data_IF_781072993963
#
_entry.id   IF_781072993963
#
_cell.length_a   1.000
_cell.length_b   1.000
_cell.length_c   1.000
_cell.angle_alpha   90.00
_cell.angle_beta   90.00
_cell.angle_gamma   90.00
#
_symmetry.space_group_name_H-M   'P 1'
#
loop_
_entity.id
_entity.type
_entity.pdbx_description
1 polymer ?
#
# COMPACT_ATOMS: atom_id res chain seq x y z
N UNK A 1 -7.11 44.73 56.45
CA UNK A 1 -6.36 44.00 55.49
C UNK A 1 -6.65 42.36 55.16
N UNK A 2 -6.64 41.48 56.14
CA UNK A 2 -6.79 39.99 55.97
C UNK A 2 -8.10 39.64 55.18
N UNK A 3 -9.10 40.41 55.21
CA UNK A 3 -10.36 40.24 54.67
C UNK A 3 -10.69 40.51 53.16
N UNK A 4 -9.32 41.74 52.91
CA UNK A 4 -9.19 42.09 51.64
C UNK A 4 -8.71 41.03 50.86
N UNK A 5 -7.37 40.69 51.37
CA UNK A 5 -6.35 39.72 50.78
C UNK A 5 -7.13 38.51 50.46
N UNK A 6 -8.19 37.85 51.36
CA UNK A 6 -8.89 36.60 51.37
C UNK A 6 -9.91 36.62 50.14
N UNK A 7 -10.82 38.24 49.72
CA UNK A 7 -11.36 38.16 49.05
C UNK A 7 -10.86 37.99 47.70
N UNK A 8 -9.93 38.86 47.57
CA UNK A 8 -9.06 39.10 46.32
C UNK A 8 -8.40 37.75 45.77
N UNK A 9 -7.77 36.99 46.68
CA UNK A 9 -7.05 35.49 46.37
C UNK A 9 -8.70 34.44 45.97
N UNK A 10 -9.40 34.68 46.71
CA UNK A 10 -10.91 34.09 45.95
C UNK A 10 -11.38 34.09 44.68
N UNK A 11 -11.29 35.52 44.25
CA UNK A 11 -11.83 35.68 42.95
C UNK A 11 -10.57 35.20 41.81
N UNK A 12 -9.13 35.16 42.69
CA UNK A 12 -8.15 34.97 41.43
C UNK A 12 -8.26 33.15 40.89
N UNK A 13 -8.50 32.67 42.34
CA UNK A 13 -8.69 30.89 42.44
C UNK A 13 -10.25 30.78 41.44
N UNK A 14 -11.27 31.61 41.21
CA UNK A 14 -12.09 31.42 40.79
C UNK A 14 -12.07 32.02 38.88
N UNK A 15 -11.09 33.01 39.07
CA UNK A 15 -10.75 33.33 37.40
C UNK A 15 -10.04 31.75 36.86
N UNK A 16 -8.91 31.25 37.76
CA UNK A 16 -7.78 30.42 37.27
C UNK A 16 -9.01 29.17 36.81
N UNK A 17 -9.80 29.01 38.03
CA UNK A 17 -10.33 27.20 37.57
C UNK A 17 -11.36 27.67 36.71
N UNK A 18 -12.18 29.01 36.05
CA UNK A 18 -12.73 29.60 35.21
C UNK A 18 -11.83 29.03 33.60
N UNK A 19 -10.45 29.71 33.46
CA UNK A 19 -9.47 29.55 32.47
C UNK A 19 -8.99 27.75 32.25
N UNK A 20 -9.17 27.15 33.69
CA UNK A 20 -8.57 25.74 33.17
C UNK A 20 -9.88 24.92 32.93
N UNK A 21 -11.11 24.87 32.77
CA UNK A 21 -12.43 24.52 32.62
C UNK A 21 -12.49 24.62 31.16
N UNK A 22 -12.14 25.97 30.97
CA UNK A 22 -12.20 26.51 29.77
C UNK A 22 -11.15 26.05 28.65
N UNK A 23 -10.02 26.04 29.50
CA UNK A 23 -8.61 25.06 28.74
C UNK A 23 -8.99 23.49 28.65
N UNK A 24 -9.89 23.04 29.13
CA UNK A 24 -10.47 21.91 29.16
C UNK A 24 -11.35 20.95 28.62
N UNK A 25 -12.32 22.34 28.36
CA UNK A 25 -13.31 21.85 27.22
C UNK A 25 -12.63 21.96 25.77
N UNK A 26 -11.95 23.28 25.67
CA UNK A 26 -11.18 23.43 24.32
C UNK A 26 -10.34 22.41 23.83
N UNK A 27 -9.28 21.82 24.90
CA UNK A 27 -8.56 20.59 24.70
C UNK A 27 -9.53 18.94 24.38
N UNK A 28 -10.53 19.27 24.89
CA UNK A 28 -11.61 18.53 24.72
C UNK A 28 -12.15 18.34 23.58
N UNK A 29 -12.80 19.49 22.87
CA UNK A 29 -14.05 19.45 21.68
C UNK A 29 -12.25 19.11 20.94
N UNK A 30 -10.82 19.88 20.61
CA UNK A 30 -9.83 19.84 19.55
C UNK A 30 -9.71 17.95 19.48
N UNK A 31 -9.55 17.37 20.89
CA UNK A 31 -8.98 16.33 20.45
C UNK A 31 -10.29 15.54 19.77
N UNK A 32 -11.46 15.65 19.93
CA UNK A 32 -12.53 15.22 19.60
C UNK A 32 -12.57 15.33 17.66
N UNK A 33 -12.73 16.68 17.52
CA UNK A 33 -12.61 17.16 15.77
C UNK A 33 -11.11 16.50 15.27
N UNK A 34 -9.94 16.52 15.97
CA UNK A 34 -8.97 15.73 15.46
C UNK A 34 -9.35 13.99 14.43
N UNK A 35 -9.71 13.17 16.11
CA UNK A 35 -10.70 11.85 15.72
C UNK A 35 -11.48 11.77 14.83
N UNK A 36 -12.34 12.47 14.14
CA UNK A 36 -13.32 12.79 13.69
C UNK A 36 -12.49 13.07 12.03
N UNK A 37 -11.95 13.93 11.96
CA UNK A 37 -11.27 14.19 10.84
C UNK A 37 -9.67 12.88 10.38
N UNK A 38 -9.56 12.20 11.49
CA UNK A 38 -8.56 11.01 11.24
C UNK A 38 -9.49 9.63 10.73
N UNK A 39 -10.63 9.73 11.33
CA UNK A 39 -11.60 8.88 10.78
C UNK A 39 -12.04 8.88 9.10
N UNK A 40 -12.14 10.38 8.89
CA UNK A 40 -12.44 10.48 7.31
C UNK A 40 -11.62 10.36 6.44
N UNK A 41 -9.90 10.44 6.87
CA UNK A 41 -8.68 10.05 6.11
C UNK A 41 -8.40 8.36 6.08
N UNK A 42 -8.78 8.17 7.35
CA UNK A 42 -8.60 6.18 7.22
C UNK A 42 -9.95 5.77 6.31
N UNK A 43 -11.31 6.38 6.05
CA UNK A 43 -12.14 6.04 5.10
C UNK A 43 -12.10 6.01 3.87
N UNK A 44 -10.98 7.24 3.77
CA UNK A 44 -10.78 7.94 1.90
C UNK A 44 -9.63 6.94 1.65
N UNK A 45 -8.25 6.38 2.42
CA UNK A 45 -7.61 5.64 2.68
C UNK A 45 -7.84 3.49 2.49
N UNK A 46 -9.11 3.53 3.38
CA UNK A 46 -9.31 2.05 3.06
C UNK A 46 -9.87 1.95 1.77
N UNK A 47 -10.62 3.08 0.86
CA UNK A 47 -11.46 3.32 -0.30
C UNK A 47 -10.56 3.16 -1.43
N UNK A 48 -9.22 3.83 -1.59
CA UNK A 48 -8.13 3.91 -2.51
C UNK A 48 -7.76 2.29 -2.02
N UNK A 49 -6.81 1.51 -0.83
CA UNK A 49 -6.67 0.10 -0.48
C UNK A 49 -7.42 -0.43 -0.84
N UNK A 50 -8.74 -0.70 -1.26
CA UNK A 50 -9.48 -1.86 -1.81
C UNK A 50 -9.57 -1.60 -3.44
N UNK A 51 -9.61 -0.40 -3.59
CA UNK A 51 -9.69 -0.56 -5.41
C UNK A 51 -8.26 -0.62 -5.88
N UNK A 52 -7.03 -0.51 -5.40
CA UNK A 52 -5.67 -0.64 -5.67
C UNK A 52 -5.44 -2.27 -5.42
N UNK A 53 -6.14 -2.99 -4.18
CA UNK A 53 -6.23 -4.47 -3.88
C UNK A 53 -6.79 -5.15 -5.75
N UNK A 54 -7.79 -4.28 -6.38
CA UNK A 54 -8.56 -5.27 -7.00
C UNK A 54 -7.79 -4.63 -8.62
N UNK A 55 -6.90 -3.99 -8.78
CA UNK A 55 -6.21 -3.48 -9.56
C UNK A 55 -4.67 -4.01 -9.77
N UNK A 56 -4.18 -4.71 -8.33
CA UNK A 56 -3.28 -5.26 -8.21
C UNK A 56 -3.68 -6.69 -8.48
N UNK A 57 -4.69 -7.54 -7.86
CA UNK A 57 -5.12 -8.87 -8.29
C UNK A 57 -4.96 -8.81 -9.92
N UNK A 58 -6.02 -7.91 -10.58
CA UNK A 58 -6.26 -7.89 -12.55
C UNK A 58 -4.84 -7.75 -13.24
N UNK A 59 -3.44 -7.63 -12.75
CA UNK A 59 -2.44 -7.16 -13.16
C UNK A 59 -1.48 -8.64 -12.57
N UNK A 60 -1.72 -8.98 -11.30
CA UNK A 60 -1.07 -9.91 -11.43
C UNK A 60 -1.38 -11.24 -11.72
N UNK A 61 -2.63 -11.63 -12.05
CA UNK A 61 -3.76 -12.27 -13.10
C UNK A 61 -3.13 -12.23 -14.38
N UNK A 62 -3.11 -11.28 -15.26
CA UNK A 62 -2.31 -11.18 -16.31
C UNK A 62 -1.05 -10.98 -16.74
N UNK A 63 -0.31 -11.37 -15.39
CA UNK A 63 1.13 -11.45 -15.82
C UNK A 63 1.32 -12.82 -15.49
N UNK A 64 0.39 -13.56 -14.33
CA UNK A 64 0.64 -15.14 -14.64
C UNK A 64 -0.10 -15.46 -15.53
N UNK A 65 -1.41 -15.33 -16.48
CA UNK A 65 -1.56 -15.64 -17.40
C UNK A 65 -0.41 -15.81 -19.02
N UNK A 66 0.32 -14.25 -18.76
CA UNK A 66 1.69 -14.29 -19.43
C UNK A 66 2.74 -15.25 -19.37
N UNK A 67 2.85 -15.96 -17.77
CA UNK A 67 3.98 -16.83 -17.31
C UNK A 67 3.58 -17.90 -18.07
N UNK A 68 2.52 -18.52 -17.65
CA UNK A 68 1.73 -19.31 -18.16
C UNK A 68 2.05 -19.81 -20.03
N UNK A 69 1.25 -19.14 -20.79
CA UNK A 69 1.38 -18.92 -21.82
C UNK A 69 2.77 -19.35 -22.43
N UNK A 70 4.04 -18.40 -22.07
CA UNK A 70 5.24 -18.45 -22.21
C UNK A 70 5.86 -20.13 -22.20
N UNK A 71 5.13 -20.58 -20.85
CA UNK A 71 5.91 -21.78 -20.96
C UNK A 71 5.38 -22.89 -21.82
N UNK A 72 4.10 -23.01 -22.05
CA UNK A 72 3.36 -23.40 -22.93
C UNK A 72 4.14 -23.35 -24.51
N UNK A 73 4.61 -22.41 -24.31
CA UNK A 73 5.10 -21.96 -26.10
C UNK A 73 6.52 -22.44 -25.85
N UNK A 74 7.21 -22.55 -24.76
CA UNK A 74 8.83 -22.96 -24.42
C UNK A 74 8.62 -24.35 -25.22
N UNK A 75 7.65 -24.93 -24.47
CA UNK A 75 7.34 -26.89 -24.24
C UNK A 75 7.04 -27.15 -25.86
N UNK A 76 5.91 -26.11 -26.78
CA UNK A 76 5.48 -26.53 -28.04
C UNK A 76 6.95 -26.22 -29.25
N UNK A 77 7.30 -25.58 -28.35
CA UNK A 77 8.75 -25.04 -29.64
C UNK A 77 10.17 -26.25 -29.18
N UNK A 78 9.72 -26.61 -28.33
CA UNK A 78 11.04 -28.19 -28.14
C UNK A 78 10.24 -29.08 -28.75
N UNK A 79 9.02 -29.56 -28.59
CA UNK A 79 8.32 -30.45 -29.16
C UNK A 79 8.26 -30.43 -30.98
N UNK A 80 7.71 -29.40 -31.56
CA UNK A 80 7.37 -29.02 -32.70
C UNK A 80 8.43 -28.50 -33.57
N UNK A 81 9.44 -27.88 -33.43
CA UNK A 81 10.11 -27.05 -33.91
C UNK A 81 9.36 -25.91 -34.79
N UNK A 82 8.17 -25.86 -34.55
CA UNK A 82 7.85 -24.53 -34.76
C UNK A 82 6.89 -23.63 -33.95
N UNK A 83 7.51 -22.25 -34.37
CA UNK A 83 7.25 -21.08 -33.85
C UNK A 83 5.43 -20.14 -34.47
N UNK A 84 4.52 -20.44 -33.43
CA UNK A 84 3.58 -19.70 -33.59
C UNK A 84 3.47 -18.17 -33.36
N UNK A 85 3.02 -17.17 -33.81
CA UNK A 85 3.23 -15.57 -33.57
C UNK A 85 2.30 -15.80 -32.21
N UNK A 86 2.87 -15.31 -30.85
CA UNK A 86 2.53 -15.50 -29.70
C UNK A 86 2.25 -13.70 -29.42
N UNK A 87 0.90 -13.13 -28.49
CA UNK A 87 1.20 -11.88 -28.05
C UNK A 87 0.90 -12.06 -26.95
N UNK A 88 2.25 -11.51 -25.82
CA UNK A 88 1.41 -11.25 -24.98
C UNK A 88 0.93 -10.09 -24.47
N UNK A 89 -0.56 -10.24 -23.25
CA UNK A 89 -1.41 -9.18 -23.30
C UNK A 89 -0.62 -8.61 -21.67
N UNK A 90 0.19 -7.42 -21.79
CA UNK A 90 0.46 -6.64 -20.67
C UNK A 90 -1.13 -5.74 -20.42
N UNK A 91 -0.96 -5.70 -18.90
CA UNK A 91 -1.88 -4.61 -17.89
C UNK A 91 -1.16 -3.26 -17.22
N UNK A 92 -1.05 -2.45 -17.77
CA UNK A 92 -0.66 -1.91 -16.87
C UNK A 92 -1.29 -1.31 -15.21
N UNK A 93 -0.20 -0.63 -14.94
CA UNK A 93 -0.74 -0.85 -13.80
C UNK A 93 -1.29 0.56 -12.69
N UNK A 94 -2.05 1.23 -13.02
CA UNK A 94 -2.70 2.51 -12.23
C UNK A 94 -2.77 2.40 -11.05
N UNK A 95 -2.49 2.80 -10.03
CA UNK A 95 -2.78 3.01 -8.77
C UNK A 95 -2.96 4.39 -8.16
N UNK A 96 -3.92 4.65 -6.60
CA UNK A 96 -4.40 5.72 -6.72
C UNK A 96 -3.36 5.90 -5.14
N UNK A 97 -3.03 6.78 -4.72
CA UNK A 97 -1.87 7.61 -3.12
C UNK A 97 -2.39 8.13 -3.04
N UNK A 98 -3.38 9.33 -3.46
CA UNK A 98 -3.84 10.27 -2.65
C UNK A 98 -4.09 11.06 -1.72
N UNK A 99 -4.79 9.99 -0.96
CA UNK A 99 -5.40 10.05 0.30
C UNK A 99 -4.33 10.03 1.05
N UNK A 100 -3.30 8.69 1.45
CA UNK A 100 -2.48 8.75 2.08
C UNK A 100 -1.48 9.60 2.12
N UNK A 101 -0.66 10.19 0.87
CA UNK A 101 0.48 10.96 0.76
C UNK A 101 -0.23 11.99 0.89
N UNK A 102 -1.38 12.68 0.62
CA UNK A 102 -2.45 13.83 1.68
C UNK A 102 -2.21 13.90 2.94
N UNK A 103 -2.02 12.76 3.46
CA UNK A 103 -2.50 12.17 5.13
C UNK A 103 -0.88 12.89 5.50
N UNK A 104 -0.25 12.56 5.65
CA UNK A 104 1.23 12.51 5.55
C UNK A 104 1.79 13.74 7.20
N UNK A 105 1.16 14.94 5.91
CA UNK A 105 1.43 16.43 6.36
C UNK A 105 0.13 16.76 7.32
N UNK A 106 -0.54 15.78 7.96
CA UNK A 106 -1.82 16.00 9.29
C UNK A 106 -1.23 15.84 9.89
N UNK A 107 -1.41 16.67 11.31
CA UNK A 107 -1.70 16.37 12.75
C UNK A 107 -2.36 15.70 13.10
N UNK A 108 -3.33 15.62 12.80
CA UNK A 108 -4.38 14.49 12.62
C UNK A 108 -3.98 13.37 12.64
N UNK A 109 -3.16 12.95 12.07
CA UNK A 109 -2.80 11.29 12.05
C UNK A 109 -2.04 10.60 13.25
N UNK A 110 -1.21 11.89 13.92
CA UNK A 110 -0.06 11.73 15.36
C UNK A 110 -1.29 11.18 16.55
N UNK A 111 -2.85 11.27 16.26
CA UNK A 111 -3.70 10.53 17.03
C UNK A 111 -3.92 8.84 16.60
N UNK A 112 -3.58 8.56 15.66
CA UNK A 112 -3.56 6.76 15.46
C UNK A 112 -2.14 6.05 15.31
N UNK A 113 -2.07 5.07 15.85
CA UNK A 113 -1.39 4.25 16.37
C UNK A 113 -0.02 3.72 15.23
N UNK A 114 0.98 4.15 16.11
CA UNK A 114 2.12 4.10 14.74
C UNK A 114 2.19 2.69 13.36
N UNK A 115 1.86 1.54 14.40
CA UNK A 115 1.83 0.12 13.74
C UNK A 115 0.39 0.37 12.67
N UNK A 116 -0.24 1.01 12.66
CA UNK A 116 -1.26 1.83 11.27
C UNK A 116 -0.71 2.38 10.51
N UNK A 117 0.57 3.22 10.62
CA UNK A 117 0.94 4.18 9.73
C UNK A 117 2.04 3.39 9.39
N UNK A 118 2.95 2.01 10.01
CA UNK A 118 3.84 1.60 8.97
C UNK A 118 3.29 0.71 8.29
N UNK A 119 2.19 0.15 8.91
CA UNK A 119 1.55 -0.96 8.07
C UNK A 119 0.56 0.24 6.35
N UNK A 120 -0.19 1.33 6.77
CA UNK A 120 -0.11 2.07 5.44
C UNK A 120 0.91 2.28 4.63
N UNK A 121 2.30 2.71 5.68
CA UNK A 121 3.35 2.87 4.50
C UNK A 121 3.47 2.20 3.24
N UNK A 122 3.78 0.74 4.69
CA UNK A 122 4.56 -0.25 3.05
C UNK A 122 3.50 -0.74 2.45
N UNK A 123 2.12 -1.15 2.44
CA UNK A 123 1.35 -0.96 1.43
C UNK A 123 1.56 -0.19 0.07
N UNK A 124 1.85 1.19 0.53
CA UNK A 124 1.87 2.13 -0.40
C UNK A 124 3.16 1.96 -0.98
N UNK A 125 4.08 2.06 -0.48
CA UNK A 125 5.48 2.15 -0.85
C UNK A 125 5.55 0.85 -2.03
N UNK A 126 5.30 -0.54 -1.05
CA UNK A 126 5.16 -1.46 -1.73
C UNK A 126 4.38 -1.52 -3.42
N UNK A 127 2.87 -0.84 -3.57
CA UNK A 127 2.28 -0.45 -4.54
C UNK A 127 2.71 0.42 -5.59
N UNK A 128 3.88 1.54 -5.27
CA UNK A 128 4.29 2.15 -5.95
C UNK A 128 5.27 1.84 -6.41
N UNK A 129 6.56 0.71 -5.60
CA UNK A 129 7.13 -0.40 -6.68
C UNK A 129 6.67 -1.30 -7.54
N UNK A 130 5.68 -1.61 -7.49
CA UNK A 130 5.17 -2.31 -7.91
C UNK A 130 4.60 -1.17 -9.39
N UNK A 131 3.99 -0.51 -9.27
CA UNK A 131 3.76 0.30 -10.58
C UNK A 131 4.84 0.47 -10.92
N UNK A 132 5.85 1.31 -10.39
CA UNK A 132 7.04 1.48 -11.45
C UNK A 132 7.79 0.41 -12.29
N UNK A 133 7.60 -0.86 -11.72
CA UNK A 133 7.94 -2.06 -12.18
C UNK A 133 7.18 -2.55 -13.50
N UNK A 134 5.84 -2.28 -13.24
CA UNK A 134 4.98 -3.15 -14.41
C UNK A 134 4.87 -2.01 -15.49
N UNK A 135 5.44 -0.88 -15.18
CA UNK A 135 5.03 0.09 -16.26
C UNK A 135 6.57 0.31 -17.11
N UNK A 136 7.28 -0.04 -16.02
CA UNK A 136 9.15 0.42 -17.24
C UNK A 136 8.87 -1.00 -17.71
N UNK A 137 8.55 -1.99 -17.15
CA UNK A 137 8.63 -3.16 -18.13
C UNK A 137 7.77 -3.08 -19.32
N UNK A 138 6.65 -2.59 -19.30
CA UNK A 138 5.94 -2.41 -20.70
C UNK A 138 6.33 -1.45 -21.76
N UNK A 139 6.93 -0.43 -21.15
CA UNK A 139 7.39 0.45 -21.93
C UNK A 139 8.49 -0.13 -22.67
N UNK A 140 9.67 -0.93 -22.14
CA UNK A 140 10.85 -1.53 -22.46
C UNK A 140 11.00 -2.69 -22.91
N UNK A 141 9.73 -3.66 -22.95
CA UNK A 141 9.50 -5.03 -23.62
C UNK A 141 8.77 -4.36 -24.71
N UNK A 142 8.17 -3.09 -25.04
CA UNK A 142 7.85 -2.91 -26.38
C UNK A 142 8.70 -2.64 -27.52
N UNK A 143 9.97 -1.95 -27.38
CA UNK A 143 11.09 -1.65 -28.35
C UNK A 143 11.86 -2.67 -28.43
N UNK A 144 11.94 -3.68 -28.12
CA UNK A 144 12.56 -4.81 -27.89
C UNK A 144 12.23 -6.17 -28.68
N UNK A 145 10.71 -6.27 -29.04
CA UNK A 145 9.80 -6.47 -29.61
C UNK A 145 9.72 -7.22 -31.31
N UNK A 146 10.36 -5.42 -31.80
CA UNK A 146 10.21 -5.62 -33.01
C UNK A 146 11.36 -5.51 -34.21
N UNK A 147 12.57 -6.32 -33.37
CA UNK A 147 14.00 -6.53 -33.94
C UNK A 147 14.15 -8.43 -34.46
N UNK A 148 13.01 -8.93 -33.78
CA UNK A 148 13.80 -10.32 -33.26
C UNK A 148 12.98 -12.03 -34.15
N UNK A 149 13.69 -12.09 -35.12
CA UNK A 149 13.23 -12.76 -36.29
C UNK A 149 14.19 -13.80 -36.72
N UNK A 150 14.88 -14.34 -35.59
CA UNK A 150 15.92 -15.75 -36.05
C UNK A 150 15.75 -16.70 -34.96
N UNK A 151 15.57 -17.63 -34.96
CA UNK A 151 14.89 -19.17 -34.06
C UNK A 151 15.67 -19.22 -32.89
N UNK A 152 17.03 -19.35 -33.15
CA UNK A 152 18.23 -19.34 -31.97
C UNK A 152 18.02 -18.16 -30.44
N UNK A 153 17.89 -16.99 -31.32
CA UNK A 153 17.68 -15.49 -30.87
C UNK A 153 16.54 -15.56 -29.79
N UNK A 154 15.17 -15.93 -30.55
CA UNK A 154 14.06 -16.08 -29.75
C UNK A 154 13.52 -17.12 -28.57
N UNK A 155 14.50 -18.41 -28.23
CA UNK A 155 14.59 -19.15 -27.00
C UNK A 155 14.69 -18.07 -26.03
N UNK A 156 15.81 -17.91 -26.22
CA UNK A 156 17.04 -16.85 -25.30
C UNK A 156 16.47 -15.42 -25.13
N UNK A 157 15.53 -14.80 -25.82
CA UNK A 157 13.98 -14.20 -25.83
C UNK A 157 13.28 -14.28 -24.41
N UNK A 158 12.80 -15.46 -25.08
CA UNK A 158 11.43 -16.12 -24.18
C UNK A 158 11.96 -16.38 -22.65
N UNK A 159 13.18 -16.80 -22.87
CA UNK A 159 13.86 -17.08 -21.21
C UNK A 159 14.27 -15.72 -20.33
N UNK A 160 14.16 -14.76 -21.32
CA UNK A 160 14.51 -13.02 -20.72
C UNK A 160 13.20 -13.02 -20.70
N UNK A 161 12.27 -12.79 -21.15
CA UNK A 161 10.72 -12.46 -21.22
C UNK A 161 10.29 -12.91 -19.98
N UNK A 162 10.52 -14.45 -19.46
CA UNK A 162 9.73 -14.95 -18.57
C UNK A 162 10.70 -14.43 -17.51
N UNK A 163 11.66 -14.27 -17.49
CA UNK A 163 12.10 -13.76 -16.07
C UNK A 163 11.72 -12.63 -15.56
N UNK A 164 12.12 -11.16 -16.60
CA UNK A 164 11.23 -10.16 -16.18
C UNK A 164 9.60 -10.20 -15.64
N UNK A 165 9.10 -11.14 -16.08
CA UNK A 165 7.32 -11.32 -16.28
C UNK A 165 7.44 -11.95 -14.81
N UNK A 166 8.13 -12.86 -14.12
CA UNK A 166 8.27 -13.69 -13.33
C UNK A 166 8.33 -12.35 -11.48
N UNK A 167 9.86 -12.13 -12.09
CA UNK A 167 10.02 -10.42 -11.41
C UNK A 167 8.96 -9.54 -11.35
N UNK A 168 8.18 -8.94 -12.03
CA UNK A 168 6.81 -8.27 -12.20
C UNK A 168 5.95 -8.71 -11.60
N UNK A 169 5.85 -9.74 -11.60
CA UNK A 169 4.68 -10.94 -10.61
C UNK A 169 5.24 -10.40 -9.14
N UNK A 170 6.46 -10.80 -9.17
CA UNK A 170 6.72 -10.96 -7.24
C UNK A 170 5.92 -9.43 -6.59
N UNK A 171 6.63 -8.43 -7.73
CA UNK A 171 6.28 -7.24 -6.68
C UNK A 171 5.15 -6.78 -6.81
N UNK A 172 4.01 -7.23 -7.90
CA UNK A 172 2.49 -7.36 -7.55
C UNK A 172 2.00 -7.84 -6.82
N UNK A 173 2.58 -9.17 -6.92
CA UNK A 173 2.03 -10.22 -5.28
C UNK A 173 2.19 -9.40 -3.85
N UNK A 174 3.70 -8.50 -3.71
CA UNK A 174 4.13 -8.45 -2.45
C UNK A 174 3.52 -7.36 -2.20
N UNK A 175 2.81 -5.97 -3.23
CA UNK A 175 2.08 -5.17 -2.72
C UNK A 175 1.03 -5.58 -2.80
N UNK A 176 0.60 -6.65 -3.08
CA UNK A 176 -1.00 -7.07 -3.20
C UNK A 176 -1.08 -7.50 -1.62
N UNK A 177 0.02 -8.32 -0.85
CA UNK A 177 0.12 -9.23 0.19
C UNK A 177 -0.37 -7.77 1.07
N UNK A 178 0.42 -6.75 1.00
CA UNK A 178 1.20 -5.45 2.30
C UNK A 178 -0.39 -4.61 2.03
N UNK A 179 -0.74 -4.58 0.98
CA UNK A 179 -2.27 -4.01 0.55
C UNK A 179 -3.66 -5.22 1.63
N UNK A 180 -3.71 -5.78 1.59
CA UNK A 180 -4.38 -6.61 2.38
C UNK A 180 -4.20 -6.64 3.87
N UNK A 181 -3.06 -6.62 4.11
CA UNK A 181 -2.43 -6.86 5.45
C UNK A 181 -2.69 -5.23 6.08
N UNK A 182 -2.70 -4.17 5.18
CA UNK A 182 -2.86 -3.05 5.79
C UNK A 182 -4.32 -2.36 5.88
N UNK A 183 -5.06 -3.38 4.79
CA UNK A 183 -6.26 -3.00 5.14
C UNK A 183 -7.13 -3.91 6.20
N UNK A 184 -6.86 -4.63 6.12
CA UNK A 184 -7.18 -5.77 7.69
C UNK A 184 -6.84 -4.83 8.93
N UNK A 185 -5.42 -4.07 8.93
CA UNK A 185 -5.11 -3.83 10.20
C UNK A 185 -5.90 -2.96 10.21
N UNK A 186 -6.36 -1.80 9.18
CA UNK A 186 -7.23 -0.29 9.69
C UNK A 186 -8.29 -1.02 9.89
N UNK A 187 -8.91 -2.02 9.21
CA UNK A 187 -10.40 -2.27 9.74
C UNK A 187 -10.49 -2.82 11.21
N UNK A 188 -9.50 -3.74 11.35
CA UNK A 188 -9.03 -3.90 12.97
C UNK A 188 -9.12 -2.82 13.66
N UNK A 189 -8.27 -1.72 13.58
CA UNK A 189 -8.59 -0.49 14.22
C UNK A 189 -9.66 0.07 14.16
N UNK A 190 -10.35 0.13 13.17
CA UNK A 190 -11.88 1.18 13.17
C UNK A 190 -12.70 0.22 13.85
N UNK A 191 -12.61 -0.93 14.15
CA UNK A 191 -13.98 -2.14 15.01
C UNK A 191 -13.54 -1.97 16.33
N UNK A 192 -11.98 -2.38 16.72
CA UNK A 192 -11.63 -2.03 17.86
C UNK A 192 -10.88 -1.25 18.82
N UNK A 193 -10.13 -0.23 18.14
CA UNK A 193 -9.53 0.75 18.60
C UNK A 193 -7.85 0.31 18.64
N UNK A 194 -7.85 -0.80 18.17
CA UNK A 194 -6.32 -1.58 18.32
C UNK A 194 -5.51 -2.07 17.31
N UNK A 195 -4.59 -1.77 17.19
CA UNK A 195 -4.34 -3.11 16.22
C UNK A 195 -3.29 -4.31 17.00
N UNK A 196 -3.29 -5.29 16.27
CA UNK A 196 -2.67 -6.57 17.12
C UNK A 196 -1.57 -6.37 16.94
N UNK A 197 -0.63 -6.73 17.71
CA UNK A 197 1.13 -6.72 17.91
C UNK A 197 1.10 -8.08 17.06
N UNK A 198 1.51 -7.55 15.76
CA UNK A 198 2.64 -9.06 14.94
C UNK A 198 3.69 -9.21 15.69
N UNK A 199 3.74 -10.93 16.31
CA UNK A 199 4.67 -11.24 16.57
C UNK A 199 5.51 -11.71 15.13
N UNK A 200 6.34 -11.04 14.71
CA UNK A 200 7.00 -11.42 13.39
C UNK A 200 8.15 -12.25 14.33
N UNK A 201 7.75 -13.95 14.33
CA UNK A 201 8.91 -14.91 14.25
C UNK A 201 8.89 -15.60 12.61
N UNK A 202 9.67 -14.90 11.81
CA UNK A 202 9.90 -15.20 11.05
C UNK A 202 11.05 -16.77 10.72
N UNK A 203 10.40 -17.48 10.56
CA UNK A 203 11.01 -19.20 10.12
C UNK A 203 11.36 -18.99 9.44
N UNK A 204 12.89 -18.75 8.84
CA UNK A 204 13.59 -18.78 7.52
C UNK A 204 13.35 -20.31 7.30
N UNK A 205 12.74 -21.03 6.62
CA UNK A 205 12.98 -22.19 6.26
C UNK A 205 14.23 -22.45 5.21
N UNK A 206 15.61 -22.14 5.76
CA UNK A 206 16.29 -22.93 5.17
C UNK A 206 16.51 -24.44 4.82
N UNK A 207 16.14 -25.27 3.94
CA UNK A 207 15.99 -26.45 3.50
C UNK A 207 16.55 -26.19 1.87
N UNK A 208 17.78 -26.69 1.98
CA UNK A 208 18.62 -26.47 1.06
C UNK A 208 18.27 -27.76 0.22
#
# INVERSE_FOLDING_TARGET
MKKIISKVAFELIVITLGVLIALGINAWYNNFQQRQTAEQLLTKIAYELQQNIIRLETAASSYQQSIEQSNQYEHVLEETGETEQYAFVFKMLTVKQGAWQFSQNRDELNTLPVELLISLDAANRSTSEAKTMVNQFIFESHDELDELLENDLYVRYLDGMKRELTQVKFYLDYALLSSKSALTDLESYRETGKIAAKNESVELSTTL
#
